data_IF_743201719717
#
_entry.id   IF_743201719717
#
_cell.length_a   1.000
_cell.length_b   1.000
_cell.length_c   1.000
_cell.angle_alpha   90.00
_cell.angle_beta   90.00
_cell.angle_gamma   90.00
#
_symmetry.space_group_name_H-M   'P 1'
#
loop_
_entity.id
_entity.type
_entity.pdbx_description
1 polymer ?
#
# COMPACT_ATOMS: atom_id res chain seq x y z
N UNK A 1 -1.51 5.72 16.31
CA UNK A 1 -0.11 6.67 16.24
C UNK A 1 0.64 6.98 15.04
N UNK A 2 0.89 8.28 14.91
CA UNK A 2 0.98 9.16 13.78
C UNK A 2 2.67 8.70 13.46
N UNK A 3 3.26 8.63 12.37
CA UNK A 3 5.06 8.32 11.94
C UNK A 3 5.39 9.75 11.81
N UNK A 4 5.43 9.95 12.67
CA UNK A 4 6.56 11.79 12.67
C UNK A 4 7.76 11.83 13.63
N UNK A 5 8.55 12.25 12.09
CA UNK A 5 9.84 11.61 12.62
C UNK A 5 10.59 12.70 13.54
N UNK A 6 11.75 12.42 14.18
CA UNK A 6 12.61 13.61 14.70
C UNK A 6 13.62 14.32 14.35
N UNK A 7 13.48 14.02 12.77
CA UNK A 7 14.08 14.97 12.11
C UNK A 7 13.89 14.83 10.46
N UNK A 8 13.93 16.00 9.53
CA UNK A 8 13.76 15.99 8.20
C UNK A 8 14.99 14.44 7.61
N UNK A 9 14.11 14.47 6.34
CA UNK A 9 15.53 13.78 5.40
C UNK A 9 15.22 14.26 4.06
N UNK A 10 16.18 13.67 2.93
CA UNK A 10 16.30 13.81 1.69
C UNK A 10 16.71 12.14 1.42
N UNK A 11 16.06 12.92 0.21
CA UNK A 11 15.94 10.66 -0.54
C UNK A 11 15.95 10.95 -2.36
N UNK A 12 16.53 10.45 -2.60
CA UNK A 12 16.42 10.10 -4.07
C UNK A 12 15.84 8.95 -4.70
N UNK A 13 14.70 9.15 -5.84
CA UNK A 13 14.16 8.14 -6.05
C UNK A 13 14.74 7.27 -7.47
N UNK A 14 14.64 5.71 -7.47
CA UNK A 14 15.45 4.77 -8.10
C UNK A 14 14.19 4.56 -9.27
N UNK A 15 14.75 4.80 -10.83
CA UNK A 15 13.92 3.41 -11.59
C UNK A 15 13.44 2.35 -11.71
N UNK A 16 15.05 1.88 -11.47
CA UNK A 16 15.34 0.26 -11.39
C UNK A 16 14.82 -0.28 -10.26
N UNK A 17 14.17 0.03 -9.54
CA UNK A 17 13.53 -0.52 -7.92
C UNK A 17 12.27 -0.24 -7.96
N UNK A 18 10.98 -0.57 -8.05
CA UNK A 18 9.88 -0.08 -7.81
C UNK A 18 8.73 -1.18 -7.20
N UNK A 19 7.69 -0.95 -6.95
CA UNK A 19 6.79 -1.95 -7.09
C UNK A 19 5.42 -1.32 -7.43
N UNK A 20 4.67 -2.52 -8.43
CA UNK A 20 3.27 -2.49 -8.71
C UNK A 20 2.57 -3.04 -7.27
N UNK A 21 1.26 -1.93 -7.73
CA UNK A 21 0.09 -2.38 -6.73
C UNK A 21 -0.96 -2.05 -7.54
N UNK A 22 -2.19 -3.18 -7.49
CA UNK A 22 -3.27 -3.14 -8.06
C UNK A 22 -4.08 -3.20 -6.84
N UNK A 23 -5.52 -2.25 -6.51
CA UNK A 23 -6.15 -2.46 -5.39
C UNK A 23 -7.79 -2.53 -6.13
N UNK A 24 -8.23 -3.47 -5.57
CA UNK A 24 -9.97 -4.38 -6.14
C UNK A 24 -10.56 -3.39 -5.07
N UNK A 25 -11.75 -3.06 -4.58
CA UNK A 25 -12.34 -2.80 -3.72
C UNK A 25 -13.63 -3.07 -3.81
N UNK A 26 -14.69 -3.89 -3.03
CA UNK A 26 -15.38 -5.20 -3.32
C UNK A 26 -16.47 -5.21 -2.16
N UNK A 27 -17.74 -4.66 -2.58
CA UNK A 27 -18.63 -5.08 -1.47
C UNK A 27 -19.26 -6.17 -0.95
N UNK A 28 -18.73 -6.89 -0.97
CA UNK A 28 -19.21 -8.91 -0.90
C UNK A 28 -17.69 -9.04 -0.21
N UNK A 29 -16.43 -8.75 0.03
CA UNK A 29 -15.50 -8.97 1.01
C UNK A 29 -15.90 -8.46 2.27
N UNK A 30 -15.62 -9.96 3.16
CA UNK A 30 -15.55 -9.63 4.58
C UNK A 30 -14.12 -9.43 5.70
N UNK A 31 -13.44 -8.93 4.37
CA UNK A 31 -11.77 -8.62 5.36
C UNK A 31 -11.12 -8.39 4.18
N UNK A 32 -10.17 -7.61 4.17
CA UNK A 32 -9.07 -7.23 3.00
C UNK A 32 -8.43 -8.46 3.37
N UNK A 33 -7.90 -8.76 1.81
CA UNK A 33 -7.12 -10.13 1.16
C UNK A 33 -5.72 -9.18 0.14
N UNK A 34 -4.48 -10.21 0.85
CA UNK A 34 -3.19 -9.24 0.25
C UNK A 34 -2.28 -10.20 -0.58
N UNK A 35 -2.08 -10.09 -1.67
CA UNK A 35 -0.76 -11.11 -2.34
C UNK A 35 0.21 -10.23 -2.59
N UNK A 36 1.34 -10.86 -2.41
CA UNK A 36 2.70 -9.93 -2.37
C UNK A 36 3.34 -11.30 -3.16
N UNK A 37 3.96 -11.01 -4.82
CA UNK A 37 4.65 -11.44 -5.56
C UNK A 37 3.69 -12.81 -6.01
N UNK A 38 2.42 -13.15 -5.60
CA UNK A 38 1.51 -13.91 -6.52
C UNK A 38 1.39 -15.25 -5.33
N UNK A 39 1.90 -14.67 -4.46
CA UNK A 39 1.62 -15.47 -2.62
C UNK A 39 0.69 -14.37 -1.60
N UNK A 40 0.12 -15.80 -1.07
CA UNK A 40 -1.18 -14.89 -0.50
C UNK A 40 -0.38 -14.65 0.63
N UNK A 41 -0.22 -13.14 1.40
CA UNK A 41 -0.05 -13.03 2.46
C UNK A 41 -1.00 -13.22 3.42
N UNK A 42 -0.77 -13.39 5.17
CA UNK A 42 -1.59 -14.08 6.07
C UNK A 42 -0.82 -13.47 7.16
N UNK A 43 -1.48 -13.25 8.59
CA UNK A 43 -1.32 -12.62 9.97
C UNK A 43 -0.68 -11.54 10.20
N UNK A 44 0.23 -11.06 10.85
CA UNK A 44 0.86 -10.06 10.97
C UNK A 44 0.81 -8.83 10.19
N UNK A 45 1.27 -9.28 9.16
CA UNK A 45 1.75 -8.30 7.86
C UNK A 45 0.31 -8.36 6.83
N UNK A 46 -0.92 -8.99 6.56
CA UNK A 46 -1.99 -8.56 6.50
C UNK A 46 -2.29 -7.77 7.68
N UNK A 47 -2.52 -7.77 8.43
CA UNK A 47 -2.93 -6.58 9.87
C UNK A 47 -2.74 -5.14 9.56
N UNK A 48 -1.19 -5.75 9.04
CA UNK A 48 -0.66 -4.12 9.09
C UNK A 48 -1.21 -3.17 7.79
N UNK A 49 -1.59 -4.36 6.89
CA UNK A 49 -2.04 -3.52 5.45
C UNK A 49 -3.54 -3.39 5.57
N UNK A 50 -4.46 -4.18 6.40
CA UNK A 50 -6.06 -3.57 7.04
C UNK A 50 -6.04 -2.93 7.74
N UNK A 51 -5.07 -2.73 8.84
CA UNK A 51 -5.05 -0.91 9.34
C UNK A 51 -4.67 0.40 8.72
N UNK A 52 -4.03 0.12 7.42
CA UNK A 52 -3.34 0.82 6.33
C UNK A 52 -4.88 1.26 5.21
N UNK A 53 -5.14 0.17 5.59
CA UNK A 53 -6.90 0.22 4.64
C UNK A 53 -7.84 0.83 5.43
N UNK A 54 -8.37 0.72 6.43
CA UNK A 54 -8.98 1.07 7.52
C UNK A 54 -8.68 2.86 7.33
N UNK A 55 -7.67 3.37 6.90
CA UNK A 55 -7.31 4.39 7.01
C UNK A 55 -8.13 5.56 5.51
N UNK A 56 -7.77 4.43 4.66
CA UNK A 56 -8.34 4.83 3.43
C UNK A 56 -9.41 4.85 3.66
N UNK A 57 -10.02 3.77 4.07
CA UNK A 57 -12.14 3.73 4.15
C UNK A 57 -12.39 5.00 4.90
N UNK A 58 -11.31 4.79 5.86
CA UNK A 58 -12.20 5.94 6.61
C UNK A 58 -12.02 7.61 5.72
N UNK A 59 -11.03 7.74 5.20
CA UNK A 59 -10.69 9.18 4.20
C UNK A 59 -11.69 9.16 3.20
N UNK A 60 -11.72 8.43 2.25
CA UNK A 60 -13.13 7.85 1.07
C UNK A 60 -14.57 7.72 1.93
N UNK A 61 -14.26 7.74 3.31
CA UNK A 61 -16.07 7.64 3.28
C UNK A 61 -17.24 5.80 2.99
N UNK A 62 -16.23 5.25 2.54
CA UNK A 62 -16.85 3.84 1.92
C UNK A 62 -16.29 2.62 3.31
N UNK A 63 -16.59 1.77 3.06
CA UNK A 63 -16.82 0.26 4.11
C UNK A 63 -16.53 -0.91 3.54
N UNK A 64 -15.95 -1.01 1.80
CA UNK A 64 -16.01 -1.64 1.43
C UNK A 64 -14.27 -2.15 1.51
N UNK A 65 -14.01 -3.74 1.49
CA UNK A 65 -12.62 -4.00 1.67
C UNK A 65 -11.86 -4.62 0.36
N UNK A 66 -10.88 -4.66 0.22
CA UNK A 66 -10.15 -4.81 -0.80
C UNK A 66 -9.95 -6.07 -0.92
N UNK A 67 -9.21 -6.08 -2.16
CA UNK A 67 -8.47 -7.26 -3.05
C UNK A 67 -7.16 -6.51 -3.54
N UNK A 68 -5.78 -6.71 -2.65
CA UNK A 68 -4.93 -5.95 -2.57
C UNK A 68 -3.30 -6.90 -4.10
N UNK A 69 -3.18 -6.43 -4.43
CA UNK A 69 -2.48 -7.47 -5.37
C UNK A 69 -1.05 -6.56 -5.98
N UNK A 70 0.35 -6.99 -5.45
CA UNK A 70 1.44 -6.31 -5.29
C UNK A 70 2.68 -7.10 -5.97
N UNK A 71 3.48 -6.71 -6.61
CA UNK A 71 4.70 -7.02 -7.20
C UNK A 71 5.71 -6.06 -6.94
N UNK A 72 6.65 -6.70 -6.37
CA UNK A 72 7.91 -6.23 -6.02
C UNK A 72 9.37 -6.66 -6.98
N UNK A 73 9.71 -5.61 -7.62
CA UNK A 73 10.95 -5.62 -8.51
C UNK A 73 11.98 -5.43 -8.62
N UNK A 74 12.59 -5.84 -7.04
CA UNK A 74 14.16 -5.40 -6.31
C UNK A 74 14.49 -7.05 -6.40
N UNK A 75 15.82 -7.17 -6.20
CA UNK A 75 17.20 -8.10 -6.64
C UNK A 75 16.28 -8.82 -4.89
N UNK A 76 16.24 -9.64 -4.89
CA UNK A 76 15.81 -10.98 -3.44
C UNK A 76 16.64 -10.93 -2.61
N UNK A 77 18.62 -10.67 -3.03
CA UNK A 77 19.61 -10.43 -2.36
C UNK A 77 19.64 -9.16 -1.84
N UNK A 78 19.49 -8.12 -2.46
CA UNK A 78 20.22 -6.77 -2.47
C UNK A 78 20.29 -6.06 -0.89
N UNK A 79 19.54 -6.43 0.11
CA UNK A 79 19.36 -6.10 1.66
C UNK A 79 18.45 -4.83 1.79
N UNK A 80 17.76 -4.28 -0.54
CA UNK A 80 16.95 -3.12 -0.12
C UNK A 80 15.41 -2.60 0.63
N UNK A 81 15.47 -2.22 1.47
CA UNK A 81 13.95 -1.71 1.67
C UNK A 81 13.00 -1.71 0.80
N UNK A 82 12.27 -2.94 0.63
CA UNK A 82 10.98 -2.48 -0.52
C UNK A 82 9.72 -1.74 0.67
N UNK A 83 9.49 -1.59 1.76
CA UNK A 83 8.66 -1.32 2.24
C UNK A 83 7.92 -0.02 1.85
N UNK A 84 8.73 1.20 1.82
CA UNK A 84 8.68 2.51 0.93
C UNK A 84 7.73 2.68 -0.05
N UNK A 85 8.44 2.24 -1.24
CA UNK A 85 7.51 1.82 -2.63
C UNK A 85 6.41 1.11 -2.45
N UNK A 86 6.28 0.02 -2.09
CA UNK A 86 5.16 -0.60 -1.76
C UNK A 86 3.87 0.54 -0.82
N UNK A 87 4.15 0.89 0.37
CA UNK A 87 3.16 1.77 0.77
C UNK A 87 2.76 3.53 -0.26
N UNK A 88 3.96 3.34 -1.03
CA UNK A 88 3.63 4.74 -1.52
C UNK A 88 2.76 4.48 -3.14
N UNK A 89 3.29 2.31 -3.69
CA UNK A 89 2.27 2.00 -5.07
C UNK A 89 0.82 1.95 -4.18
N UNK A 90 0.39 1.35 -2.86
CA UNK A 90 -0.59 1.37 -2.14
C UNK A 90 -1.96 2.26 -2.41
N UNK A 91 -0.76 3.65 -1.80
CA UNK A 91 -1.76 5.09 -1.62
C UNK A 91 -2.38 5.58 -2.98
N UNK A 92 -1.09 5.18 -3.85
CA UNK A 92 -1.14 5.65 -5.07
C UNK A 92 -2.68 4.92 -5.89
N UNK A 93 -2.62 3.33 -5.34
CA UNK A 93 -3.72 3.02 -6.32
C UNK A 93 -4.92 2.76 -6.02
N UNK A 94 -5.15 2.95 -4.56
CA UNK A 94 -6.16 3.39 -3.22
C UNK A 94 -7.01 4.93 -4.40
N UNK A 95 -5.50 6.08 -4.07
CA UNK A 95 -6.46 6.99 -4.60
C UNK A 95 -6.99 7.24 -6.16
N UNK A 96 -6.79 6.05 -6.87
CA UNK A 96 -7.12 6.26 -7.85
C UNK A 96 -8.52 5.05 -8.24
N UNK A 97 -8.42 4.04 -7.57
CA UNK A 97 -9.80 3.18 -7.77
C UNK A 97 -10.35 4.12 -6.84
N UNK A 98 -10.42 4.83 -5.75
CA UNK A 98 -11.23 5.61 -4.84
C UNK A 98 -12.13 7.04 -5.93
N UNK A 99 -11.12 7.19 -6.80
CA UNK A 99 -11.08 8.70 -7.38
C UNK A 99 -11.16 10.11 -6.07
N UNK A 100 -10.19 9.46 -5.38
CA UNK A 100 -10.25 10.55 -4.41
C UNK A 100 -9.71 11.94 -4.65
N UNK A 101 -8.32 12.17 -5.60
CA UNK A 101 -8.25 13.37 -6.09
C UNK A 101 -7.28 14.01 -5.25
N UNK A 102 -6.29 13.27 -4.58
CA UNK A 102 -5.48 13.90 -3.68
C UNK A 102 -4.42 14.05 -4.15
N UNK A 103 -3.80 15.51 -4.11
CA UNK A 103 -2.64 16.17 -4.26
C UNK A 103 -1.33 15.61 -3.62
N UNK A 104 -0.04 15.41 -4.68
CA UNK A 104 0.86 15.12 -4.11
C UNK A 104 1.76 14.63 -2.96
N UNK A 105 1.11 15.71 -1.97
CA UNK A 105 1.42 15.89 -0.91
C UNK A 105 0.39 15.65 0.37
N UNK A 106 -0.62 15.29 0.34
CA UNK A 106 -1.75 14.44 0.91
C UNK A 106 -1.70 12.95 0.97
#
# INVERSE_FOLDING_TARGET
ALIIPMNNSISVTLEKFYTETKVTFNDQLTQDQFWLNGEKVSGKELEKISKYMDIVRNRAGIDWYAEIESDNFVPTAAGLASSASAYAALAAACNQALDMQLSDKD
#
